data_IF_757618002829
#
_entry.id   IF_757618002829
#
_cell.length_a   1.000
_cell.length_b   1.000
_cell.length_c   1.000
_cell.angle_alpha   90.00
_cell.angle_beta   90.00
_cell.angle_gamma   90.00
#
_symmetry.space_group_name_H-M   'P 1'
#
loop_
_entity.id
_entity.type
_entity.pdbx_description
1 polymer ?
#
# COMPACT_ATOMS: atom_id res chain seq x y z
N UNK A 1 -5.60 -28.53 66.61
CA UNK A 1 -5.71 -27.39 66.35
C UNK A 1 -5.78 -27.44 64.62
N UNK A 2 -7.02 -27.13 63.56
CA UNK A 2 -7.20 -26.51 62.61
C UNK A 2 -7.13 -27.80 61.81
N UNK A 3 -7.91 -27.87 60.96
CA UNK A 3 -8.80 -28.62 59.45
C UNK A 3 -8.53 -27.68 58.32
N UNK A 4 -7.97 -28.31 57.19
CA UNK A 4 -8.63 -27.88 55.63
C UNK A 4 -8.22 -29.08 54.67
N UNK A 5 -9.62 -29.56 54.14
CA UNK A 5 -9.58 -30.34 52.95
C UNK A 5 -9.14 -30.39 51.87
N UNK A 6 -10.08 -30.85 50.63
CA UNK A 6 -9.62 -32.36 49.95
C UNK A 6 -9.26 -31.28 48.56
N UNK A 7 -8.28 -32.71 47.91
CA UNK A 7 -8.69 -33.21 46.30
C UNK A 7 -8.93 -32.36 45.39
N UNK A 8 -8.21 -31.97 44.47
CA UNK A 8 -8.83 -31.80 42.78
C UNK A 8 -7.88 -32.29 42.34
N UNK A 9 -7.67 -33.29 41.88
CA UNK A 9 -6.89 -33.80 40.83
C UNK A 9 -7.65 -33.55 39.50
N UNK A 10 -7.09 -33.07 38.39
CA UNK A 10 -7.97 -32.01 37.29
C UNK A 10 -7.47 -33.55 36.22
N UNK A 11 -8.13 -34.60 35.66
CA UNK A 11 -7.62 -34.84 34.52
C UNK A 11 -6.97 -34.26 33.31
N UNK A 12 -6.23 -34.07 32.80
CA UNK A 12 -5.95 -33.42 31.70
C UNK A 12 -5.94 -34.37 30.60
N UNK A 13 -7.15 -34.22 29.96
CA UNK A 13 -7.41 -35.33 28.53
C UNK A 13 -7.13 -34.76 27.76
N UNK A 14 -5.82 -34.58 27.47
CA UNK A 14 -5.63 -34.61 25.74
C UNK A 14 -6.32 -35.07 25.07
N UNK A 15 -7.41 -33.85 24.59
CA UNK A 15 -7.61 -34.29 23.17
C UNK A 15 -6.85 -33.96 22.30
N UNK A 16 -6.76 -35.92 21.54
CA UNK A 16 -5.83 -36.02 20.16
C UNK A 16 -7.18 -35.31 19.46
N UNK A 17 -6.76 -33.99 19.13
CA UNK A 17 -7.35 -33.42 17.53
C UNK A 17 -6.77 -34.62 16.17
N UNK A 18 -7.73 -35.80 16.42
CA UNK A 18 -7.68 -36.53 14.96
C UNK A 18 -7.65 -35.85 14.02
N UNK A 19 -6.73 -34.82 13.54
CA UNK A 19 -6.47 -34.35 12.11
C UNK A 19 -6.59 -35.32 11.08
N UNK A 20 -7.88 -35.55 11.06
CA UNK A 20 -8.62 -36.33 9.62
C UNK A 20 -7.40 -35.71 8.59
N UNK A 21 -6.00 -36.85 8.33
CA UNK A 21 -6.08 -36.59 7.38
C UNK A 21 -6.74 -36.95 5.84
N UNK A 22 -7.63 -36.19 5.64
CA UNK A 22 -8.31 -36.33 4.37
C UNK A 22 -7.47 -36.53 3.45
N UNK A 23 -7.84 -37.54 3.14
CA UNK A 23 -7.18 -38.78 2.01
C UNK A 23 -6.37 -37.80 1.03
N UNK A 24 -5.52 -37.72 0.91
CA UNK A 24 -4.60 -36.47 -0.13
C UNK A 24 -4.51 -36.94 -1.60
N UNK A 25 -5.75 -36.99 -2.01
CA UNK A 25 -6.50 -37.88 -3.03
C UNK A 25 -6.17 -36.76 -4.50
N UNK A 26 -6.02 -37.69 -5.21
CA UNK A 26 -5.18 -36.59 -6.45
C UNK A 26 -6.50 -35.13 -7.48
N UNK A 27 -5.55 -34.93 -8.64
CA UNK A 27 -6.46 -33.88 -8.97
C UNK A 27 -7.80 -34.20 -9.40
N UNK A 28 -7.96 -35.12 -9.77
CA UNK A 28 -9.51 -35.78 -9.95
C UNK A 28 -10.32 -35.39 -8.76
N UNK A 29 -10.11 -35.29 -7.33
CA UNK A 29 -11.03 -35.09 -6.84
C UNK A 29 -10.91 -33.57 -6.26
N UNK A 30 -10.42 -32.81 -7.17
CA UNK A 30 -10.01 -31.08 -6.46
C UNK A 30 -11.44 -30.71 -7.93
N UNK A 31 -11.59 -31.15 -8.96
CA UNK A 31 -12.56 -31.28 -10.11
C UNK A 31 -13.30 -32.26 -10.15
N UNK A 32 -13.69 -32.94 -9.45
CA UNK A 32 -14.78 -33.44 -9.79
C UNK A 32 -15.48 -33.96 -8.44
N UNK A 33 -16.87 -33.75 -8.37
CA UNK A 33 -17.59 -34.16 -7.29
C UNK A 33 -17.77 -35.60 -6.87
N UNK A 34 -17.95 -35.77 -5.46
CA UNK A 34 -18.37 -37.94 -5.14
C UNK A 34 -19.74 -37.75 -6.26
N UNK A 35 -20.02 -37.12 -6.39
CA UNK A 35 -21.55 -37.59 -6.80
C UNK A 35 -21.50 -37.67 -8.85
N UNK A 36 -20.46 -36.81 -9.33
CA UNK A 36 -20.17 -36.99 -11.15
C UNK A 36 -18.89 -38.46 -10.93
N UNK A 37 -18.27 -38.64 -9.91
CA UNK A 37 -17.70 -40.27 -10.10
C UNK A 37 -18.77 -41.45 -9.78
N UNK A 38 -19.22 -41.12 -8.85
CA UNK A 38 -20.44 -42.49 -8.52
C UNK A 38 -21.80 -42.71 -9.68
N UNK A 39 -21.78 -41.47 -10.60
CA UNK A 39 -22.34 -41.59 -11.62
C UNK A 39 -21.85 -42.21 -12.58
N UNK A 40 -20.74 -41.92 -13.03
CA UNK A 40 -19.97 -42.66 -14.17
C UNK A 40 -19.43 -43.83 -13.72
N UNK A 41 -19.77 -44.78 -13.06
CA UNK A 41 -19.45 -46.08 -11.97
C UNK A 41 -20.98 -46.56 -12.25
N UNK A 42 -22.01 -46.19 -12.26
CA UNK A 42 -23.59 -46.32 -12.22
C UNK A 42 -23.60 -47.02 -13.69
N UNK A 43 -22.98 -46.17 -14.05
CA UNK A 43 -23.41 -46.22 -16.26
C UNK A 43 -22.32 -47.52 -16.72
N UNK A 44 -21.43 -47.45 -16.35
CA UNK A 44 -20.28 -48.58 -16.35
C UNK A 44 -20.53 -50.15 -15.59
N UNK A 45 -21.42 -49.81 -14.56
CA UNK A 45 -21.47 -51.24 -13.57
C UNK A 45 -22.45 -51.40 -12.67
N UNK A 46 -23.60 -50.08 -13.40
CA UNK A 46 -25.04 -50.73 -12.40
C UNK A 46 -25.03 -49.93 -11.45
N UNK A 47 -26.22 -49.83 -11.11
CA UNK A 47 -26.70 -48.87 -9.77
C UNK A 47 -25.95 -49.56 -8.33
N UNK A 48 -25.74 -50.73 -8.28
CA UNK A 48 -25.48 -51.68 -7.03
C UNK A 48 -24.68 -52.88 -7.08
N UNK A 49 -23.89 -53.13 -6.24
CA UNK A 49 -22.95 -54.52 -6.50
C UNK A 49 -21.86 -54.41 -6.18
N UNK A 50 -21.09 -55.30 -5.82
CA UNK A 50 -19.45 -55.48 -6.44
C UNK A 50 -18.47 -54.59 -7.35
N UNK A 51 -19.15 -54.68 -8.27
CA UNK A 51 -18.85 -54.22 -9.66
C UNK A 51 -18.70 -52.53 -9.64
N UNK A 52 -19.17 -52.02 -8.36
CA UNK A 52 -19.56 -50.72 -8.54
C UNK A 52 -18.46 -50.26 -7.83
N UNK A 53 -18.20 -51.08 -6.49
CA UNK A 53 -17.05 -50.53 -5.43
C UNK A 53 -15.54 -50.72 -6.42
N UNK A 54 -15.35 -51.93 -7.03
CA UNK A 54 -14.48 -52.26 -8.21
C UNK A 54 -14.30 -51.11 -9.16
N UNK A 55 -14.93 -50.71 -10.01
CA UNK A 55 -15.08 -49.07 -10.44
C UNK A 55 -14.46 -48.02 -9.62
N UNK A 56 -15.21 -47.58 -8.70
CA UNK A 56 -14.86 -46.67 -7.76
C UNK A 56 -13.18 -46.71 -7.69
N UNK A 57 -12.79 -48.10 -6.72
CA UNK A 57 -11.40 -48.21 -6.91
C UNK A 57 -10.72 -48.07 -8.18
N UNK A 58 -11.04 -48.98 -9.22
CA UNK A 58 -10.35 -48.61 -10.39
C UNK A 58 -10.33 -46.83 -10.78
N UNK A 59 -11.43 -46.52 -10.58
CA UNK A 59 -11.31 -44.62 -11.15
C UNK A 59 -10.55 -44.11 -10.14
N UNK A 60 -10.37 -44.29 -9.26
CA UNK A 60 -9.48 -43.75 -8.26
C UNK A 60 -7.52 -44.08 -8.47
N UNK A 61 -7.69 -45.47 -8.48
CA UNK A 61 -6.66 -46.24 -9.15
C UNK A 61 -5.58 -45.43 -10.59
N UNK A 62 -6.42 -45.07 -11.31
CA UNK A 62 -5.93 -44.43 -12.78
C UNK A 62 -5.41 -43.06 -12.27
N UNK A 63 -6.00 -42.31 -11.49
CA UNK A 63 -5.47 -40.98 -11.35
C UNK A 63 -4.65 -40.72 -10.08
N UNK A 64 -3.94 -42.14 -9.62
CA UNK A 64 -2.97 -42.00 -8.34
C UNK A 64 -1.64 -41.26 -9.02
N UNK A 65 -1.16 -41.09 -10.15
CA UNK A 65 -0.04 -40.36 -10.62
C UNK A 65 -0.11 -38.63 -10.57
N UNK A 66 -1.32 -38.47 -10.49
CA UNK A 66 -1.79 -36.96 -10.56
C UNK A 66 -1.55 -35.99 -9.42
N UNK A 67 -1.63 -36.99 -7.81
CA UNK A 67 -1.87 -36.96 -6.90
C UNK A 67 -0.37 -35.39 -6.18
N UNK A 68 0.38 -35.26 -5.99
CA UNK A 68 1.78 -34.76 -5.93
C UNK A 68 1.87 -33.76 -7.00
N UNK A 69 0.68 -33.82 -8.50
CA UNK A 69 0.72 -32.61 -8.86
C UNK A 69 0.54 -30.90 -8.74
N UNK A 70 1.70 -30.37 -9.04
CA UNK A 70 0.81 -28.20 -9.10
C UNK A 70 1.17 -27.92 -10.25
N UNK A 71 0.27 -27.17 -10.31
CA UNK A 71 0.05 -26.56 -11.98
C UNK A 71 0.00 -24.66 -11.51
N UNK A 72 0.29 -24.03 -12.35
CA UNK A 72 -0.12 -22.48 -12.18
C UNK A 72 -1.45 -21.94 -11.91
N UNK A 73 -1.72 -21.42 -11.05
CA UNK A 73 -2.83 -20.98 -10.45
C UNK A 73 -4.07 -20.46 -11.37
N UNK A 74 -3.18 -19.74 -12.36
CA UNK A 74 -4.07 -19.26 -13.30
C UNK A 74 -4.70 -20.17 -14.53
N UNK A 75 -4.26 -21.64 -14.57
CA UNK A 75 -4.77 -22.42 -15.53
C UNK A 75 -5.40 -23.33 -14.54
N UNK A 76 -5.85 -23.24 -13.59
CA UNK A 76 -6.71 -24.07 -12.97
C UNK A 76 -8.42 -24.08 -13.38
N UNK A 77 -8.55 -23.16 -14.42
CA UNK A 77 -9.89 -22.96 -14.93
C UNK A 77 -9.57 -23.88 -16.38
N UNK A 78 -8.76 -23.96 -16.92
CA UNK A 78 -8.38 -24.78 -18.42
C UNK A 78 -8.29 -26.26 -17.58
N UNK A 79 -7.73 -26.81 -16.72
CA UNK A 79 -7.78 -27.68 -15.91
C UNK A 79 -9.24 -28.39 -15.51
N UNK A 80 -9.96 -27.52 -15.37
CA UNK A 80 -11.16 -27.63 -14.56
C UNK A 80 -12.27 -28.41 -16.05
N UNK A 81 -11.82 -27.30 -16.95
CA UNK A 81 -13.00 -27.56 -18.23
C UNK A 81 -12.22 -28.93 -18.69
N UNK A 82 -10.91 -29.37 -18.72
CA UNK A 82 -10.65 -30.39 -18.96
C UNK A 82 -11.01 -31.65 -18.26
N UNK A 83 -11.41 -31.73 -16.96
CA UNK A 83 -11.81 -32.72 -16.38
C UNK A 83 -13.31 -32.62 -16.34
N UNK A 84 -13.60 -31.59 -16.77
CA UNK A 84 -15.38 -31.67 -17.10
C UNK A 84 -15.54 -32.31 -18.54
N UNK A 85 -14.60 -31.91 -19.83
CA UNK A 85 -15.00 -32.87 -21.11
C UNK A 85 -14.44 -34.32 -20.66
N UNK A 86 -13.59 -35.15 -19.99
CA UNK A 86 -13.04 -36.03 -19.72
C UNK A 86 -14.73 -36.67 -18.70
N UNK A 87 -15.08 -36.52 -18.13
CA UNK A 87 -16.42 -36.64 -17.35
C UNK A 87 -17.12 -37.23 -18.38
N UNK A 88 -17.74 -35.95 -19.17
CA UNK A 88 -18.30 -36.27 -19.96
C UNK A 88 -17.86 -37.54 -21.29
N UNK A 89 -17.15 -37.63 -21.72
CA UNK A 89 -16.17 -38.50 -22.32
C UNK A 89 -16.34 -39.96 -21.78
N UNK A 90 -16.21 -40.19 -20.23
CA UNK A 90 -16.74 -41.47 -19.60
C UNK A 90 -17.32 -42.22 -19.68
N UNK A 91 -18.85 -41.01 -19.67
CA UNK A 91 -20.12 -40.96 -19.53
C UNK A 91 -20.38 -41.97 -21.22
N UNK A 92 -20.78 -41.38 -22.08
CA UNK A 92 -20.36 -41.47 -23.55
C UNK A 92 -19.87 -43.24 -23.91
N UNK A 93 -18.53 -43.25 -23.68
CA UNK A 93 -18.18 -44.61 -23.45
C UNK A 93 -19.14 -45.92 -22.11
N UNK A 94 -18.90 -45.05 -21.18
CA UNK A 94 -20.19 -46.28 -20.40
C UNK A 94 -21.61 -46.02 -20.95
N UNK A 95 -22.13 -45.63 -21.63
CA UNK A 95 -23.51 -45.84 -22.51
C UNK A 95 -22.98 -46.59 -24.09
N UNK A 96 -22.02 -46.56 -24.51
CA UNK A 96 -21.46 -47.33 -25.32
C UNK A 96 -21.30 -48.89 -25.07
N UNK A 97 -21.66 -49.22 -23.39
CA UNK A 97 -20.85 -50.76 -23.56
C UNK A 97 -19.57 -50.58 -23.29
N UNK A 98 -18.26 -49.77 -23.06
CA UNK A 98 -16.96 -49.77 -23.37
C UNK A 98 -16.80 -50.42 -21.27
N UNK A 99 -15.64 -50.88 -21.50
CA UNK A 99 -14.60 -51.26 -20.07
C UNK A 99 -14.05 -50.43 -19.81
N UNK A 100 -14.64 -50.35 -18.19
CA UNK A 100 -13.96 -49.33 -17.41
C UNK A 100 -12.78 -49.44 -16.96
N UNK A 101 -11.61 -50.28 -17.38
CA UNK A 101 -10.87 -51.02 -16.81
C UNK A 101 -9.66 -50.35 -17.90
N UNK A 102 -10.41 -49.92 -19.07
CA UNK A 102 -9.76 -49.36 -20.18
C UNK A 102 -9.62 -48.06 -20.34
N UNK A 103 -11.18 -47.66 -20.10
CA UNK A 103 -11.38 -45.97 -20.04
C UNK A 103 -10.78 -44.91 -19.06
N UNK A 104 -10.74 -45.62 -17.72
CA UNK A 104 -9.79 -44.44 -16.76
C UNK A 104 -8.67 -44.61 -16.94
N UNK A 105 -7.48 -45.72 -17.21
CA UNK A 105 -6.28 -45.10 -18.03
C UNK A 105 -5.68 -44.26 -18.52
N UNK A 106 -6.91 -44.44 -19.92
CA UNK A 106 -7.37 -43.63 -20.93
C UNK A 106 -7.21 -42.34 -20.55
N UNK A 107 -8.42 -42.21 -19.64
CA UNK A 107 -8.33 -40.61 -19.30
C UNK A 107 -7.58 -39.88 -18.26
N UNK A 108 -6.82 -40.99 -17.79
CA UNK A 108 -5.75 -40.45 -16.95
C UNK A 108 -4.37 -39.91 -17.79
N UNK A 109 -4.69 -40.60 -18.67
CA UNK A 109 -3.28 -40.40 -19.32
C UNK A 109 -3.83 -39.11 -20.41
N UNK A 110 -5.12 -38.89 -20.80
CA UNK A 110 -5.05 -37.58 -21.56
C UNK A 110 -5.21 -36.22 -20.67
N UNK A 111 -5.19 -36.55 -19.61
CA UNK A 111 -5.31 -35.33 -18.40
C UNK A 111 -3.96 -35.16 -18.08
N UNK A 112 -2.99 -35.97 -17.70
CA UNK A 112 -1.56 -35.96 -17.57
C UNK A 112 -1.05 -35.31 -19.04
N UNK A 113 -1.20 -35.32 -20.27
CA UNK A 113 -1.08 -34.43 -21.18
C UNK A 113 -1.50 -33.01 -21.43
N UNK A 114 -2.68 -33.20 -21.06
CA UNK A 114 -2.95 -31.76 -20.88
C UNK A 114 -2.47 -31.21 -19.68
N UNK A 115 -1.71 -31.79 -18.43
CA UNK A 115 -1.36 -30.78 -17.77
C UNK A 115 0.56 -30.47 -17.93
N UNK A 116 0.88 -31.49 -18.93
CA UNK A 116 2.23 -31.58 -19.25
C UNK A 116 2.16 -29.66 -20.29
N UNK A 117 1.41 -29.41 -20.83
CA UNK A 117 0.88 -28.63 -21.89
C UNK A 117 0.13 -26.85 -21.26
N UNK A 118 0.07 -27.70 -19.78
CA UNK A 118 -0.22 -26.32 -18.88
C UNK A 118 0.94 -25.60 -18.93
N UNK A 119 0.83 -24.02 -19.13
CA UNK A 119 1.82 -22.86 -18.94
C UNK A 119 2.06 -23.19 -17.37
N UNK A 120 3.59 -23.53 -17.17
CA UNK A 120 3.93 -23.44 -15.88
C UNK A 120 4.03 -22.14 -15.26
N UNK A 121 4.11 -22.24 -13.47
CA UNK A 121 4.20 -21.17 -12.56
C UNK A 121 5.59 -20.70 -12.51
N UNK A 122 5.56 -18.94 -12.87
CA UNK A 122 6.79 -18.96 -12.47
C UNK A 122 7.45 -18.85 -11.10
N UNK A 123 8.76 -19.02 -10.92
CA UNK A 123 9.44 -19.16 -10.08
C UNK A 123 9.38 -18.52 -9.14
N UNK A 124 9.51 -18.69 -7.15
CA UNK A 124 9.22 -17.88 -6.54
C UNK A 124 10.34 -16.96 -6.09
N UNK A 125 11.06 -15.74 -6.19
CA UNK A 125 12.26 -15.31 -7.06
C UNK A 125 12.31 -14.23 -5.38
N UNK A 126 13.42 -15.19 -4.40
CA UNK A 126 14.02 -14.31 -3.44
C UNK A 126 14.79 -13.09 -3.96
N UNK A 127 15.02 -11.69 -2.78
CA UNK A 127 14.67 -11.87 -0.95
C UNK A 127 13.57 -12.02 -0.41
N UNK A 128 12.43 -11.05 -1.15
CA UNK A 128 11.56 -10.33 -1.37
C UNK A 128 10.18 -10.41 -1.62
N UNK A 129 9.07 -10.05 -0.93
CA UNK A 129 7.95 -9.58 -1.91
C UNK A 129 7.00 -11.06 -1.83
N UNK A 130 5.25 -10.18 -1.96
CA UNK A 130 4.43 -11.05 -2.09
C UNK A 130 4.16 -11.56 -3.95
N UNK A 131 4.62 -12.34 -4.24
CA UNK A 131 4.07 -12.84 -5.79
C UNK A 131 3.28 -13.73 -6.26
N UNK A 132 2.15 -12.55 -6.40
CA UNK A 132 0.66 -13.49 -6.98
C UNK A 132 0.86 -14.22 -7.60
N UNK A 133 1.45 -13.63 -9.48
CA UNK A 133 1.83 -14.41 -11.01
C UNK A 133 2.15 -16.02 -10.27
N UNK A 134 2.98 -16.27 -9.43
CA UNK A 134 3.86 -17.38 -9.02
C UNK A 134 3.28 -18.21 -7.68
N UNK A 135 1.95 -17.81 -8.06
CA UNK A 135 0.73 -18.47 -7.48
C UNK A 135 0.56 -20.01 -8.03
N UNK A 136 0.44 -20.74 -6.79
CA UNK A 136 0.38 -22.57 -7.82
C UNK A 136 -0.87 -23.41 -6.80
N UNK A 137 -1.69 -24.11 -7.71
CA UNK A 137 -2.57 -24.42 -7.03
C UNK A 137 -2.07 -26.34 -7.08
N UNK A 138 -2.32 -26.76 -5.98
CA UNK A 138 -1.56 -27.82 -5.21
C UNK A 138 -2.90 -29.26 -5.16
N UNK A 139 -2.94 -30.34 -6.06
CA UNK A 139 -3.67 -31.01 -6.43
C UNK A 139 -3.64 -31.96 -5.01
N UNK A 140 -2.56 -31.92 -4.30
CA UNK A 140 -2.85 -32.75 -2.99
C UNK A 140 -3.57 -32.66 -2.09
N UNK A 141 -4.23 -31.09 -1.97
CA UNK A 141 -5.17 -30.76 -0.97
C UNK A 141 -6.56 -29.81 -1.82
N UNK A 142 -6.55 -29.69 -2.70
CA UNK A 142 -7.08 -28.73 -3.80
C UNK A 142 -7.35 -27.68 -3.27
N UNK A 143 -5.77 -26.41 -2.70
CA UNK A 143 -5.82 -25.13 -2.42
C UNK A 143 -4.55 -24.74 -3.12
N UNK A 144 -4.64 -23.23 -3.01
CA UNK A 144 -3.62 -22.60 -3.82
C UNK A 144 -1.98 -22.04 -2.66
N UNK A 145 -0.98 -21.95 -2.91
CA UNK A 145 -0.36 -21.64 -2.46
C UNK A 145 0.65 -20.49 -3.26
N UNK A 146 0.64 -19.19 -2.37
CA UNK A 146 1.07 -18.02 -2.73
C UNK A 146 2.65 -18.07 -2.26
N UNK A 147 3.50 -17.57 -3.56
CA UNK A 147 4.80 -17.22 -3.13
C UNK A 147 4.77 -15.90 -1.89
N UNK A 148 5.02 -16.41 -0.51
CA UNK A 148 4.94 -14.98 0.20
C UNK A 148 6.42 -15.10 1.05
N UNK A 149 7.33 -14.07 0.43
CA UNK A 149 8.60 -13.73 0.84
C UNK A 149 7.85 -12.52 2.04
N UNK A 150 9.28 -12.11 2.99
CA UNK A 150 9.43 -10.66 3.64
C UNK A 150 8.70 -9.57 2.61
N UNK A 151 8.17 -8.67 3.10
CA UNK A 151 7.52 -7.94 2.04
C UNK A 151 8.71 -6.30 2.24
N UNK A 152 9.49 -6.49 3.16
CA UNK A 152 10.87 -5.98 3.11
C UNK A 152 12.03 -6.59 2.19
N UNK A 153 12.20 -5.81 1.66
CA UNK A 153 13.30 -5.82 0.62
C UNK A 153 14.60 -5.32 1.38
N UNK A 154 15.70 -5.71 0.98
CA UNK A 154 17.28 -5.70 1.59
C UNK A 154 17.25 -4.11 1.40
N UNK A 155 18.36 -3.32 2.10
CA UNK A 155 18.64 -1.58 1.84
C UNK A 155 19.64 -1.74 0.60
N UNK A 156 19.29 -0.99 -0.15
CA UNK A 156 20.37 -0.69 -1.63
C UNK A 156 21.01 0.59 -0.89
N UNK A 157 22.38 0.46 -0.92
CA UNK A 157 23.05 1.86 -0.23
C UNK A 157 23.31 2.67 -1.80
N UNK A 158 23.03 3.84 -2.44
CA UNK A 158 23.36 4.52 -3.26
C UNK A 158 24.25 5.79 -2.70
N UNK A 159 25.37 5.75 -3.62
CA UNK A 159 26.30 6.91 -3.25
C UNK A 159 26.36 8.06 -4.34
N UNK A 160 26.35 9.14 -4.14
CA UNK A 160 25.89 10.61 -4.76
C UNK A 160 26.13 11.61 -5.06
N UNK A 161 27.11 11.98 -5.75
CA UNK A 161 28.17 13.26 -5.24
C UNK A 161 26.84 14.48 -5.23
N UNK A 162 27.24 15.44 -4.65
CA UNK A 162 26.51 16.74 -4.69
C UNK A 162 26.49 17.54 -6.24
N UNK A 163 24.89 17.90 -6.14
CA UNK A 163 24.87 18.80 -7.15
C UNK A 163 24.46 18.14 -8.24
N UNK A 164 24.63 16.37 -8.64
CA UNK A 164 24.38 15.10 -9.84
C UNK A 164 23.38 14.86 -9.16
N UNK A 165 22.83 14.16 -10.34
CA UNK A 165 21.54 13.44 -9.77
C UNK A 165 21.75 12.15 -9.15
N UNK A 166 20.43 11.81 -8.40
CA UNK A 166 19.82 10.71 -7.62
C UNK A 166 18.46 10.04 -8.62
N UNK A 167 18.61 8.71 -8.75
CA UNK A 167 17.36 8.22 -9.62
C UNK A 167 17.12 7.23 -8.56
N UNK A 168 16.16 6.52 -8.40
CA UNK A 168 15.75 5.29 -7.54
C UNK A 168 14.75 4.62 -8.33
N UNK A 169 14.69 3.64 -8.54
CA UNK A 169 13.49 2.41 -9.42
C UNK A 169 13.08 1.83 -8.68
N UNK A 170 11.85 1.60 -8.49
CA UNK A 170 10.83 0.66 -7.47
C UNK A 170 10.69 -0.14 -8.78
N UNK A 171 11.54 -1.18 -9.11
CA UNK A 171 11.02 -2.15 -9.42
C UNK A 171 11.64 -3.79 -9.01
N UNK A 172 10.91 -4.60 -8.86
CA UNK A 172 11.35 -5.68 -8.23
C UNK A 172 11.61 -7.24 -9.62
N UNK A 173 12.52 -7.89 -9.51
CA UNK A 173 12.74 -8.93 -9.86
C UNK A 173 11.78 -9.91 -10.47
N UNK A 174 10.49 -10.01 -10.24
CA UNK A 174 9.67 -10.49 -10.23
C UNK A 174 8.29 -9.93 -10.90
N UNK A 175 7.93 -10.55 -12.23
CA UNK A 175 6.50 -9.92 -12.81
C UNK A 175 4.79 -9.62 -11.81
N UNK A 176 5.55 -7.84 -11.78
CA UNK A 176 3.95 -7.84 -11.12
C UNK A 176 2.43 -7.47 -11.70
N UNK A 177 1.69 -7.80 -11.31
CA UNK A 177 0.26 -7.94 -12.17
C UNK A 177 0.19 -6.48 -12.85
N UNK A 178 -0.52 -6.96 -13.99
CA UNK A 178 -0.72 -5.80 -15.05
C UNK A 178 -1.52 -4.52 -14.98
N UNK A 179 -2.26 -4.54 -13.81
CA UNK A 179 -3.39 -3.44 -13.31
C UNK A 179 -3.17 -3.41 -12.16
N UNK A 180 -3.85 -1.90 -11.88
CA UNK A 180 -4.38 -1.76 -10.56
C UNK A 180 -2.67 -0.90 -9.71
N UNK A 181 -1.69 -1.42 -10.00
CA UNK A 181 -0.59 -1.09 -9.34
C UNK A 181 -0.23 0.17 -8.54
N UNK A 182 -0.23 0.63 -7.61
CA UNK A 182 -0.20 2.11 -6.78
C UNK A 182 1.80 1.81 -6.59
N UNK A 183 2.16 3.04 -6.48
CA UNK A 183 3.87 3.23 -6.08
C UNK A 183 2.99 4.16 -5.17
N UNK A 184 4.26 4.43 -4.02
CA UNK A 184 4.05 5.53 -3.14
C UNK A 184 5.55 5.77 -2.24
N UNK A 185 6.27 6.92 -2.13
CA UNK A 185 7.60 7.27 -1.90
C UNK A 185 7.35 7.51 -0.25
N UNK A 186 8.77 7.51 0.40
CA UNK A 186 8.76 7.80 1.92
C UNK A 186 10.17 7.89 2.10
N UNK A 187 10.60 9.24 2.82
CA UNK A 187 11.33 9.95 3.60
C UNK A 187 12.17 9.66 4.79
N UNK A 188 12.83 8.63 5.11
CA UNK A 188 13.75 9.08 6.39
C UNK A 188 15.11 9.53 6.84
N UNK A 189 14.96 10.73 7.26
CA UNK A 189 15.92 12.09 6.89
C UNK A 189 16.64 11.49 7.78
N UNK A 190 17.57 13.02 8.02
CA UNK A 190 18.75 12.79 9.02
C UNK A 190 20.19 12.00 8.77
N UNK A 191 20.26 11.31 7.60
CA UNK A 191 20.56 10.01 7.20
C UNK A 191 20.80 9.09 8.62
N UNK A 192 19.44 8.67 8.39
CA UNK A 192 19.32 7.34 9.22
C UNK A 192 19.01 6.72 8.10
N UNK A 193 19.79 5.11 8.69
CA UNK A 193 19.63 3.91 7.38
C UNK A 193 18.96 2.72 8.24
N UNK A 194 17.68 2.48 8.01
CA UNK A 194 16.57 1.93 8.61
C UNK A 194 14.99 1.44 7.48
N UNK A 195 14.77 0.72 7.87
CA UNK A 195 13.57 -0.64 7.27
C UNK A 195 12.87 -0.23 8.29
N UNK A 196 12.57 0.26 9.30
CA UNK A 196 11.25 0.62 10.51
C UNK A 196 10.66 2.03 9.85
N UNK A 197 9.29 1.30 9.38
CA UNK A 197 8.21 1.87 8.59
C UNK A 197 7.69 3.69 9.50
N UNK A 198 8.21 3.51 11.03
CA UNK A 198 7.95 4.21 12.13
C UNK A 198 8.29 6.34 11.85
N UNK A 199 9.96 5.39 10.89
CA UNK A 199 10.56 6.76 10.82
C UNK A 199 10.27 7.50 9.61
N UNK A 200 9.52 6.82 8.26
CA UNK A 200 9.29 6.96 7.28
C UNK A 200 7.96 8.43 7.10
N UNK A 201 7.90 9.82 6.21
CA UNK A 201 7.23 10.51 5.93
C UNK A 201 6.75 10.24 4.62
N UNK A 202 5.46 10.08 4.27
CA UNK A 202 5.11 10.41 2.75
C UNK A 202 6.09 11.70 1.69
N UNK A 203 6.25 11.26 0.84
CA UNK A 203 6.91 12.13 0.26
C UNK A 203 5.42 12.83 -1.65
N UNK A 204 4.72 13.66 -0.56
CA UNK A 204 3.34 14.24 -1.81
C UNK A 204 3.92 14.15 -3.03
N UNK A 205 3.02 13.58 -3.84
CA UNK A 205 2.94 13.48 -5.55
C UNK A 205 3.84 12.58 -6.03
N UNK A 206 5.29 11.68 -5.33
CA UNK A 206 5.55 11.01 -5.95
C UNK A 206 5.19 9.76 -5.64
N UNK A 207 4.28 9.19 -6.82
CA UNK A 207 3.45 7.92 -7.19
C UNK A 207 3.63 7.05 -8.20
N UNK A 208 5.07 7.48 -9.03
CA UNK A 208 5.39 6.74 -9.78
C UNK A 208 6.38 5.52 -9.71
N UNK A 209 6.27 4.97 -10.70
CA UNK A 209 7.64 4.06 -10.28
C UNK A 209 9.18 3.92 -10.10
N UNK A 210 9.54 5.18 -10.09
CA UNK A 210 10.33 6.06 -10.37
C UNK A 210 10.56 7.52 -9.40
N UNK A 211 11.81 7.50 -8.36
CA UNK A 211 11.59 9.01 -7.81
C UNK A 211 13.71 9.83 -8.38
N UNK A 212 13.13 10.86 -8.48
CA UNK A 212 14.77 11.42 -9.09
C UNK A 212 14.52 12.68 -8.23
N UNK A 213 16.09 13.19 -7.68
CA UNK A 213 16.27 14.13 -7.41
C UNK A 213 17.39 14.82 -8.09
N UNK A 214 17.08 16.47 -8.28
CA UNK A 214 18.10 16.74 -9.43
C UNK A 214 18.26 18.28 -8.93
N UNK A 215 18.89 19.16 -8.21
CA UNK A 215 20.21 18.27 -7.80
C UNK A 215 20.27 17.74 -6.06
N UNK A 216 21.35 16.85 -6.38
CA UNK A 216 21.40 16.13 -5.06
C UNK A 216 21.75 17.61 -4.03
N UNK A 217 21.26 17.40 -2.59
CA UNK A 217 21.83 18.39 -1.80
C UNK A 217 22.59 17.40 -0.77
N UNK A 218 23.16 17.58 0.44
CA UNK A 218 23.12 17.24 1.94
C UNK A 218 21.84 16.86 2.79
N UNK A 219 20.99 17.60 2.29
CA UNK A 219 19.85 17.53 3.18
C UNK A 219 18.86 16.27 3.12
N UNK A 220 19.14 15.62 1.69
CA UNK A 220 18.53 14.74 0.89
C UNK A 220 19.33 13.21 1.46
N UNK A 221 20.67 12.88 2.71
CA UNK A 221 21.01 12.23 2.80
C UNK A 221 19.55 11.17 3.90
N UNK A 222 19.52 10.11 3.74
CA UNK A 222 19.12 9.17 4.52
C UNK A 222 18.34 8.26 3.83
N UNK A 223 16.96 7.10 4.53
CA UNK A 223 16.52 6.22 3.39
C UNK A 223 15.35 6.73 2.71
N UNK A 224 15.29 6.46 1.98
CA UNK A 224 14.12 6.45 0.69
C UNK A 224 13.23 5.23 0.58
N UNK A 225 12.24 5.12 0.92
CA UNK A 225 11.49 3.32 1.01
C UNK A 225 10.40 4.00 -0.42
N UNK A 226 10.62 2.73 -1.49
CA UNK A 226 9.27 2.67 -2.02
C UNK A 226 8.09 1.49 -1.84
N UNK A 227 6.57 2.14 -1.69
CA UNK A 227 5.75 0.91 -1.31
C UNK A 227 5.28 0.48 -2.72
N UNK A 228 5.46 -0.76 -2.92
CA UNK A 228 4.42 -0.97 -4.23
C UNK A 228 2.83 -1.78 -3.83
N UNK A 229 2.02 -1.40 -4.24
CA UNK A 229 0.78 -2.01 -3.72
C UNK A 229 -0.19 -2.65 -5.12
N UNK A 230 -0.91 -3.49 -5.09
CA UNK A 230 -2.06 -3.83 -5.64
C UNK A 230 -3.44 -3.54 -5.33
N UNK A 231 -4.22 -2.74 -5.80
CA UNK A 231 -5.61 -2.15 -5.10
C UNK A 231 -5.06 -1.73 -3.29
N UNK A 232 -5.02 -2.87 -2.64
CA UNK A 232 -5.07 -1.96 -0.91
C UNK A 232 -4.00 -3.51 -0.49
N UNK A 233 -3.07 -4.50 -1.48
CA UNK A 233 -2.29 -5.10 -0.64
C UNK A 233 -1.05 -4.87 -0.82
N UNK A 234 -0.12 -4.83 -0.02
CA UNK A 234 1.58 -4.17 0.22
C UNK A 234 1.65 -6.01 -0.65
N UNK A 235 2.67 -5.50 -1.84
CA UNK A 235 3.14 -6.53 -2.81
C UNK A 235 4.92 -6.35 -2.30
N UNK A 236 5.47 -5.30 -2.13
CA UNK A 236 7.20 -5.38 -1.80
C UNK A 236 7.27 -4.02 -1.07
N UNK A 237 8.16 -3.81 -0.06
CA UNK A 237 8.80 -2.25 0.31
C UNK A 237 10.24 -2.51 0.02
N UNK A 238 10.59 -1.67 -0.91
CA UNK A 238 12.04 -1.65 -1.64
C UNK A 238 12.67 -0.22 -0.62
N UNK A 239 13.86 -0.38 -0.18
CA UNK A 239 14.58 0.72 1.16
C UNK A 239 15.81 1.18 0.01
N UNK A 240 16.58 2.59 -0.17
CA UNK A 240 17.48 2.70 -0.97
C UNK A 240 18.41 3.90 0.36
N UNK A 241 19.28 3.64 0.84
CA UNK A 241 20.30 4.69 1.71
C UNK A 241 20.56 5.11 0.81
N UNK A 242 20.45 6.47 0.70
CA UNK A 242 21.01 7.78 -0.09
C UNK A 242 22.64 8.06 1.05
N UNK A 243 23.85 7.91 0.51
CA UNK A 243 24.49 8.83 0.72
C UNK A 243 25.13 9.59 -0.36
N UNK A 244 25.70 11.31 0.63
CA UNK A 244 25.45 12.41 -0.30
C UNK A 244 27.25 13.02 0.19
N UNK A 245 27.84 12.42 -0.79
CA UNK A 245 29.48 12.96 -1.08
C UNK A 245 29.68 14.16 -1.58
N UNK A 246 30.70 14.98 -1.18
CA UNK A 246 31.80 15.80 -2.01
C UNK A 246 31.51 17.10 -0.89
N UNK A 247 33.09 17.79 -1.22
CA UNK A 247 33.13 19.29 -0.55
C UNK A 247 31.59 20.32 -0.51
N UNK A 248 31.84 20.98 0.15
CA UNK A 248 30.85 22.69 -0.19
C UNK A 248 31.84 22.70 -1.43
N UNK A 249 31.07 23.47 -2.67
CA UNK A 249 31.36 24.07 -4.00
C UNK A 249 32.27 25.70 -2.81
N UNK A 250 33.27 25.34 -3.19
CA UNK A 250 34.74 26.29 -2.51
C UNK A 250 34.19 27.66 -3.11
N UNK A 251 33.85 27.34 -4.72
CA UNK A 251 34.00 28.43 -5.38
C UNK A 251 32.63 29.32 -5.33
N UNK A 252 31.55 29.00 -4.91
CA UNK A 252 29.85 29.62 -4.28
C UNK A 252 29.82 29.90 -3.56
N UNK A 253 30.53 29.83 -2.48
CA UNK A 253 30.83 30.47 -1.05
C UNK A 253 31.41 31.39 -1.58
N UNK A 254 32.56 32.23 -2.59
CA UNK A 254 33.14 33.10 -2.52
C UNK A 254 31.63 34.12 -3.07
N UNK A 255 31.49 33.96 -3.73
CA UNK A 255 30.48 34.37 -4.71
C UNK A 255 29.11 34.65 -3.72
N UNK A 256 28.88 33.65 -3.06
CA UNK A 256 27.35 34.30 -2.07
C UNK A 256 28.03 34.65 -1.29
N UNK A 257 29.02 35.06 -0.57
CA UNK A 257 29.63 35.68 0.29
C UNK A 257 29.72 37.32 -0.24
N UNK A 258 30.28 37.49 -1.63
CA UNK A 258 30.32 38.31 -2.44
C UNK A 258 29.20 39.02 -2.68
N UNK A 259 28.04 38.50 -3.24
CA UNK A 259 26.78 38.47 -3.22
C UNK A 259 25.83 39.17 -2.33
N UNK A 260 25.84 38.63 -0.99
CA UNK A 260 25.62 38.92 0.47
C UNK A 260 26.32 40.20 1.09
N UNK A 261 27.83 40.40 0.18
CA UNK A 261 28.22 41.75 0.74
C UNK A 261 27.90 42.97 0.11
N UNK A 262 27.77 42.39 -1.02
CA UNK A 262 27.13 43.55 -2.63
C UNK A 262 25.50 43.81 -2.40
N UNK A 263 24.81 42.74 -1.14
CA UNK A 263 23.43 42.87 -0.81
C UNK A 263 23.51 43.83 0.70
N UNK A 264 24.80 43.37 1.78
CA UNK A 264 24.79 44.68 2.07
C UNK A 264 25.55 45.75 2.07
N UNK A 265 25.93 46.27 0.77
CA UNK A 265 26.62 47.53 0.08
C UNK A 265 25.68 47.80 -0.78
N UNK A 266 24.02 47.42 -0.80
CA UNK A 266 23.26 47.63 -1.15
C UNK A 266 22.87 49.23 -0.31
N UNK A 267 22.64 50.72 -0.97
CA UNK A 267 22.33 51.34 0.06
C UNK A 267 21.02 50.83 0.55
N UNK A 268 21.09 50.70 1.61
CA UNK A 268 20.05 50.95 2.14
C UNK A 268 19.23 52.36 1.89
N UNK A 269 18.09 52.23 0.71
CA UNK A 269 17.44 53.35 0.10
C UNK A 269 16.80 53.78 1.06
N UNK A 270 17.33 55.35 1.92
CA UNK A 270 16.84 55.95 2.80
C UNK A 270 15.67 56.15 1.11
N UNK A 271 14.69 55.41 0.81
CA UNK A 271 13.82 56.17 0.83
C UNK A 271 13.69 57.20 1.67
N UNK A 272 13.24 58.65 0.97
CA UNK A 272 12.95 59.88 1.90
C UNK A 272 11.82 59.16 2.36
N UNK A 273 11.43 58.85 3.44
CA UNK A 273 10.20 58.98 4.13
C UNK A 273 9.77 60.57 4.01
N UNK A 274 8.77 60.48 3.03
CA UNK A 274 8.13 61.61 3.12
C UNK A 274 7.60 61.91 4.99
N UNK A 275 7.94 63.07 5.76
CA UNK A 275 7.63 62.99 6.85
C UNK A 275 6.23 62.75 6.72
N UNK A 276 6.19 61.72 7.54
CA UNK A 276 4.68 60.90 7.93
C UNK A 276 3.20 61.71 8.48
N UNK A 277 2.79 62.28 7.55
CA UNK A 277 1.77 63.15 7.94
C UNK A 277 0.35 62.61 7.93
N UNK A 278 -0.34 61.54 8.77
CA UNK A 278 -1.33 61.13 8.86
C UNK A 278 -2.32 61.80 9.77
N UNK A 279 -3.34 61.60 8.53
CA UNK A 279 -4.92 62.18 9.18
C UNK A 279 -5.31 61.84 10.56
N UNK A 280 -5.93 62.66 10.90
CA UNK A 280 -6.70 62.22 12.51
C UNK A 280 -7.44 61.12 12.45
N UNK A 281 -7.67 60.46 11.34
CA UNK A 281 -8.43 59.52 11.32
C UNK A 281 -7.79 58.02 11.89
N UNK A 282 -6.51 58.06 10.62
CA UNK A 282 -5.50 56.91 10.90
C UNK A 282 -4.66 56.94 12.21
N UNK A 283 -4.75 58.00 12.88
CA UNK A 283 -4.02 58.09 14.61
C UNK A 283 -5.07 57.27 15.09
N UNK A 284 -6.46 57.67 15.33
CA UNK A 284 -7.58 56.95 15.88
C UNK A 284 -7.76 55.60 15.82
N UNK A 285 -7.03 55.10 14.59
CA UNK A 285 -7.44 53.63 14.01
C UNK A 285 -6.25 52.77 14.51
N UNK A 286 -5.06 53.32 15.37
CA UNK A 286 -4.31 52.24 15.79
C UNK A 286 -4.54 52.17 17.20
N UNK A 287 -4.03 50.83 17.40
CA UNK A 287 -4.70 50.24 18.80
C UNK A 287 -4.23 50.89 20.15
N UNK A 288 -3.40 51.33 20.33
CA UNK A 288 -2.89 52.61 21.30
C UNK A 288 -3.06 53.87 21.27
N UNK A 289 -3.65 54.39 20.37
CA UNK A 289 -3.98 55.67 20.72
C UNK A 289 -4.72 56.66 21.91
N UNK A 290 -5.77 55.37 21.92
CA UNK A 290 -6.28 56.35 23.22
C UNK A 290 -5.98 55.94 24.61
N UNK A 291 -5.12 56.85 25.00
CA UNK A 291 -4.93 56.56 26.44
C UNK A 291 -6.07 57.52 26.58
N UNK A 292 -6.03 57.21 28.52
CA UNK A 292 -6.91 58.14 29.17
C UNK A 292 -6.66 59.70 29.16
N UNK A 293 -5.16 59.98 29.22
CA UNK A 293 -5.29 61.34 29.24
C UNK A 293 -5.70 61.48 27.85
N UNK A 294 -5.31 61.37 26.69
CA UNK A 294 -5.80 61.75 25.23
C UNK A 294 -7.45 61.87 25.03
N UNK A 295 -8.08 60.91 25.93
CA UNK A 295 -9.66 61.02 26.04
C UNK A 295 -9.75 61.62 26.91
N UNK A 296 -9.55 62.25 27.77
CA UNK A 296 -9.86 63.51 29.22
C UNK A 296 -9.53 64.48 27.44
N UNK A 297 -8.57 65.23 27.01
CA UNK A 297 -8.51 66.13 26.30
C UNK A 297 -9.02 66.42 25.13
N UNK A 298 -9.65 64.95 24.50
CA UNK A 298 -10.95 65.18 23.72
C UNK A 298 -11.95 65.40 23.88
N UNK A 299 -12.46 64.76 25.23
CA UNK A 299 -13.33 64.91 26.20
C UNK A 299 -13.83 66.70 26.22
N UNK A 300 -12.19 67.40 26.58
CA UNK A 300 -12.71 68.47 26.98
C UNK A 300 -12.95 69.53 25.91
N UNK A 301 -12.16 69.15 24.55
CA UNK A 301 -11.95 69.97 23.25
C UNK A 301 -13.51 69.75 22.93
N UNK A 302 -14.43 68.84 22.91
CA UNK A 302 -15.81 68.54 22.42
C UNK A 302 -16.90 69.02 23.63
N UNK A 303 -15.92 69.38 24.78
CA UNK A 303 -17.24 70.35 25.38
C UNK A 303 -16.84 71.91 25.36
N UNK A 304 -15.87 72.61 25.27
CA UNK A 304 -15.36 73.52 24.59
C UNK A 304 -15.75 73.95 23.25
N UNK A 305 -15.61 73.36 22.41
CA UNK A 305 -16.68 73.19 20.80
C UNK A 305 -18.15 73.39 21.73
N UNK A 306 -19.48 72.37 22.07
CA UNK A 306 -20.08 72.58 22.84
C UNK A 306 -20.76 74.38 23.19
N UNK A 307 -20.12 74.49 24.28
CA UNK A 307 -20.44 75.50 24.91
C UNK A 307 -20.10 76.69 24.33
N UNK A 308 -19.10 77.20 23.00
CA UNK A 308 -18.75 77.79 21.91
C UNK A 308 -20.03 77.83 21.01
N UNK A 309 -20.61 76.64 20.41
CA UNK A 309 -21.80 76.64 19.46
C UNK A 309 -23.02 77.38 20.19
N UNK A 310 -23.03 76.73 21.80
CA UNK A 310 -24.32 77.11 22.55
C UNK A 310 -24.54 78.69 22.47
N UNK A 311 -23.10 79.29 22.62
CA UNK A 311 -22.90 80.57 22.78
C UNK A 311 -23.06 81.36 21.56
N UNK A 312 -22.72 80.83 20.87
CA UNK A 312 -22.86 81.49 19.07
C UNK A 312 -24.72 81.54 18.83
N UNK A 313 -24.70 80.23 18.97
CA UNK A 313 -26.44 80.45 18.94
C UNK A 313 -27.12 81.28 20.19
N UNK A 314 -26.55 81.44 21.12
CA UNK A 314 -27.23 82.13 22.03
C UNK A 314 -27.42 83.81 21.56
N UNK A 315 -25.88 84.34 20.98
CA UNK A 315 -25.64 85.78 20.37
C UNK A 315 -26.52 85.32 19.03
N UNK A 316 -26.55 84.98 18.67
CA UNK A 316 -27.49 84.73 17.26
C UNK A 316 -28.74 84.98 17.28
N UNK A 317 -29.65 84.44 18.40
CA UNK A 317 -30.90 84.58 18.73
C UNK A 317 -31.12 85.74 19.31
N UNK A 318 -30.38 86.53 20.32
CA UNK A 318 -30.00 87.84 21.27
C UNK A 318 -29.84 88.56 20.15
N UNK A 319 -29.18 88.77 18.80
CA UNK A 319 -28.94 89.32 17.85
C UNK A 319 -29.94 89.76 16.88
N UNK A 320 -31.15 87.96 16.47
CA UNK A 320 -32.11 88.32 16.17
C UNK A 320 -33.32 88.81 16.70
N UNK A 321 -33.31 88.66 18.13
CA UNK A 321 -34.49 89.47 18.81
C UNK A 321 -34.32 90.57 19.14
N UNK A 322 -33.11 91.34 19.05
CA UNK A 322 -32.76 92.61 19.38
C UNK A 322 -32.74 93.50 18.08
N UNK A 323 -32.93 93.20 16.86
CA UNK A 323 -33.31 93.85 15.43
C UNK A 323 -34.76 94.13 15.19
N UNK A 324 -35.29 94.37 16.36
CA UNK A 324 -37.06 95.21 16.37
C UNK A 324 -36.50 96.37 17.59
#
# INVERSE_FOLDING_TARGET
MALLAPESAVPSTLVALVVLRVPAWACLLCFTSYKERLRICQIFSGVEGPEREKCEKAFTAAFQGLLDTEINYDERNHLHDAFTQMTHSLQEMATARGSFEVAFPDAAQKIQEVITQLKEAPACIPPCGLQEVARRFRCRGCYSTVCDLPLDCPVQDVTVTRGQQAMFSCTVNFQLPKEEITYSWRFAGGGLRTQDPSYFRDIPRAEGYLARIRPVQPTHRGTFSCVIKHDQRLLARLYFFLNVTGSPPIKETELQSSFREVLLWAPREAEMIEPWRPSLGELLATPEALTPSNQCLLAATAAIASASLTLLAWMFFRWYFSGN
#
